data_IF_236218684027
#
_entry.id   IF_236218684027
#
_cell.length_a   1.000
_cell.length_b   1.000
_cell.length_c   1.000
_cell.angle_alpha   90.00
_cell.angle_beta   90.00
_cell.angle_gamma   90.00
#
_symmetry.space_group_name_H-M   'P 1'
#
loop_
_entity.id
_entity.type
_entity.pdbx_description
1 polymer ?
#
# COMPACT_ATOMS: atom_id res chain seq x y z
N UNK A 1 14.95 -4.20 8.42
CA UNK A 1 13.35 -3.97 7.34
C UNK A 1 14.17 -5.25 6.23
N UNK A 2 13.09 -6.36 5.97
CA UNK A 2 13.38 -7.31 5.40
C UNK A 2 13.84 -6.24 4.08
N UNK A 3 15.17 -7.27 2.60
CA UNK A 3 15.33 -6.73 1.61
C UNK A 3 13.80 -5.71 0.78
N UNK A 4 13.59 -4.64 0.67
CA UNK A 4 12.44 -4.62 -0.31
C UNK A 4 12.30 -5.02 -1.68
N UNK A 5 13.66 -5.01 -2.74
CA UNK A 5 13.50 -5.86 -3.55
C UNK A 5 12.72 -6.68 -4.19
N UNK A 6 12.75 -7.87 -2.93
CA UNK A 6 11.71 -9.03 -3.34
C UNK A 6 10.59 -8.82 -3.42
N UNK A 7 9.89 -7.56 -3.23
CA UNK A 7 7.90 -7.18 -3.46
C UNK A 7 7.83 -6.45 -4.66
N UNK A 8 9.01 -5.84 -5.27
CA UNK A 8 9.33 -5.95 -6.95
C UNK A 8 8.80 -6.62 -7.83
N UNK A 9 8.01 -6.44 -8.43
CA UNK A 9 7.36 -7.21 -10.06
C UNK A 9 7.11 -6.63 -10.79
N UNK A 10 7.86 -7.21 -11.89
CA UNK A 10 7.83 -7.13 -13.37
C UNK A 10 6.10 -7.23 -14.03
N UNK A 11 5.63 -6.03 -14.80
CA UNK A 11 4.36 -6.57 -15.28
C UNK A 11 4.31 -5.88 -16.63
N UNK A 12 4.29 -6.55 -18.10
CA UNK A 12 4.22 -5.49 -19.02
C UNK A 12 4.91 -4.53 -19.31
N UNK A 13 6.23 -4.74 -18.87
CA UNK A 13 6.98 -4.13 -18.88
C UNK A 13 7.56 -2.55 -17.29
N UNK A 14 6.59 -3.03 -16.59
CA UNK A 14 6.30 -1.94 -15.41
C UNK A 14 6.67 -2.55 -14.41
N UNK A 15 7.49 -2.28 -13.77
CA UNK A 15 7.69 -2.14 -11.99
C UNK A 15 6.94 -1.80 -11.37
N UNK A 16 6.20 -3.02 -10.46
CA UNK A 16 5.24 -2.98 -9.86
C UNK A 16 5.97 -3.28 -8.11
N UNK A 17 5.05 -2.10 -7.09
CA UNK A 17 5.01 -2.53 -5.86
C UNK A 17 4.03 -2.68 -5.06
N UNK A 18 3.34 -3.79 -4.60
CA UNK A 18 2.13 -4.20 -4.25
C UNK A 18 2.57 -3.84 -2.39
N UNK A 19 1.25 -3.27 -1.82
CA UNK A 19 1.83 -3.14 -0.38
C UNK A 19 0.64 -3.28 0.38
N UNK A 20 0.21 -3.74 1.32
CA UNK A 20 -0.68 -3.98 2.24
C UNK A 20 -0.34 -3.66 3.55
N UNK A 21 -1.09 -3.78 4.58
CA UNK A 21 -1.36 -3.34 5.89
C UNK A 21 -0.66 -4.68 6.86
N UNK A 22 -1.59 -5.58 6.62
CA UNK A 22 -1.39 -6.75 7.51
C UNK A 22 -1.51 -7.77 7.29
N UNK A 23 -0.58 -9.31 7.19
CA UNK A 23 -0.77 -10.70 6.75
C UNK A 23 -1.98 -11.68 6.78
N UNK A 24 -3.35 -10.49 7.78
CA UNK A 24 -3.74 -11.19 8.07
C UNK A 24 -5.36 -10.74 6.73
N UNK A 25 -5.10 -10.38 5.82
CA UNK A 25 -5.73 -10.35 4.46
C UNK A 25 -5.25 -10.57 3.81
N UNK A 26 -4.01 -11.15 3.43
CA UNK A 26 -3.01 -11.84 2.90
C UNK A 26 -3.57 -13.06 2.93
N UNK A 27 -4.64 -13.59 1.96
CA UNK A 27 -5.28 -14.90 1.96
C UNK A 27 -4.29 -15.91 0.85
N UNK A 28 -4.69 -16.96 0.69
CA UNK A 28 -4.27 -17.99 -0.14
C UNK A 28 -4.58 -17.68 -1.58
N UNK A 29 -5.46 -16.92 -2.38
CA UNK A 29 -5.51 -16.52 -3.66
C UNK A 29 -4.78 -15.55 -3.85
N UNK A 30 -4.71 -14.43 -3.04
CA UNK A 30 -3.36 -13.63 -3.28
C UNK A 30 -1.93 -13.79 -3.34
N UNK A 31 -1.95 -15.10 -2.36
CA UNK A 31 -0.31 -15.30 -1.91
C UNK A 31 0.18 -16.24 -3.63
N UNK A 32 -0.74 -16.65 -4.53
CA UNK A 32 -0.57 -17.11 -5.63
C UNK A 32 -0.12 -15.69 -6.72
N UNK A 33 -0.38 -14.82 -6.44
CA UNK A 33 -0.43 -13.83 -6.97
C UNK A 33 0.54 -12.86 -7.08
N UNK A 34 1.15 -12.10 -5.60
CA UNK A 34 2.09 -11.39 -5.26
C UNK A 34 2.98 -11.49 -4.42
N UNK A 35 3.39 -11.03 -4.01
CA UNK A 35 4.49 -10.63 -2.77
C UNK A 35 4.50 -9.29 -2.22
N UNK A 36 3.69 -8.96 -1.10
CA UNK A 36 3.81 -7.59 -0.92
C UNK A 36 4.71 -6.97 0.20
N UNK A 37 4.92 -5.58 -0.01
CA UNK A 37 5.47 -5.31 0.97
C UNK A 37 4.45 -5.18 2.09
N UNK A 38 4.76 -6.00 3.71
CA UNK A 38 3.80 -5.51 4.68
C UNK A 38 4.28 -4.54 5.43
N UNK A 39 3.38 -3.08 5.19
CA UNK A 39 3.62 -1.79 6.08
C UNK A 39 2.86 -1.66 7.35
N UNK A 40 2.65 -2.41 8.18
CA UNK A 40 1.82 -2.30 9.35
C UNK A 40 0.88 -1.55 9.19
N UNK A 41 -0.09 -1.74 10.08
CA UNK A 41 -1.30 -1.02 10.85
C UNK A 41 -0.96 0.10 11.10
N UNK A 42 -1.95 1.53 10.41
CA UNK A 42 -1.89 3.04 10.61
C UNK A 42 -1.59 3.46 9.98
N UNK A 43 -1.74 5.12 10.04
CA UNK A 43 -0.93 5.94 9.05
C UNK A 43 0.50 6.05 9.29
N UNK A 44 0.48 6.26 10.70
CA UNK A 44 2.42 6.33 11.28
C UNK A 44 3.40 5.27 10.27
N UNK A 45 2.77 3.79 10.99
CA UNK A 45 3.74 2.90 10.82
C UNK A 45 3.66 2.57 9.11
N UNK A 46 2.17 3.08 8.71
CA UNK A 46 2.11 2.51 6.57
C UNK A 46 3.20 3.60 6.34
N UNK A 47 3.31 4.63 6.29
CA UNK A 47 4.01 5.78 5.99
C UNK A 47 5.59 5.22 6.49
N UNK A 48 5.96 5.12 7.77
CA UNK A 48 7.58 4.99 7.80
C UNK A 48 7.95 3.96 7.07
N UNK A 49 7.30 2.74 7.14
CA UNK A 49 7.33 1.43 6.14
C UNK A 49 7.46 1.59 4.73
N UNK A 50 6.99 2.24 4.50
CA UNK A 50 6.54 2.21 2.70
C UNK A 50 8.05 3.48 2.47
N UNK A 51 7.85 4.78 3.17
CA UNK A 51 8.99 5.73 2.95
C UNK A 51 10.37 4.89 2.59
N UNK A 52 10.62 4.19 3.94
CA UNK A 52 11.89 3.73 4.02
C UNK A 52 12.27 2.73 3.07
N UNK A 53 10.99 1.87 2.51
CA UNK A 53 11.20 0.53 1.09
C UNK A 53 11.37 1.53 0.15
N UNK A 54 10.73 2.47 0.08
CA UNK A 54 10.89 3.74 -1.88
C UNK A 54 12.19 4.21 -1.83
N UNK A 55 13.31 4.58 -0.50
CA UNK A 55 14.12 5.21 -0.41
C UNK A 55 15.00 3.84 -0.74
N UNK A 56 14.90 2.71 -0.16
CA UNK A 56 16.11 2.16 -0.57
C UNK A 56 15.60 1.70 -1.66
N UNK A 57 14.56 1.36 -2.11
CA UNK A 57 14.67 0.80 -3.70
C UNK A 57 14.79 1.96 -4.70
N UNK A 58 14.74 3.22 -4.43
CA UNK A 58 15.28 4.51 -5.43
C UNK A 58 17.06 4.68 -5.63
N UNK A 59 17.42 4.34 -4.29
CA UNK A 59 18.83 4.73 -4.05
C UNK A 59 19.40 3.42 -4.36
N UNK A 60 18.92 2.26 -5.09
CA UNK A 60 19.07 1.07 -6.00
C UNK A 60 18.78 1.09 -7.19
N UNK A 61 18.02 2.15 -7.62
CA UNK A 61 17.54 2.08 -9.17
C UNK A 61 16.80 0.83 -9.52
N UNK A 62 16.13 0.37 -8.54
CA UNK A 62 14.79 -0.30 -8.51
C UNK A 62 13.64 0.62 -8.24
N UNK A 63 13.26 2.20 -8.15
CA UNK A 63 12.21 2.65 -8.13
C UNK A 63 10.76 2.05 -8.64
N UNK A 64 9.80 1.66 -8.04
CA UNK A 64 8.48 1.09 -8.58
C UNK A 64 7.80 2.10 -9.67
N UNK A 65 7.23 1.58 -10.73
CA UNK A 65 6.76 2.58 -11.73
C UNK A 65 5.27 2.82 -11.23
N UNK A 66 4.80 2.06 -10.62
CA UNK A 66 3.44 1.54 -10.22
C UNK A 66 3.56 1.29 -8.84
N UNK A 67 3.01 1.79 -7.82
CA UNK A 67 2.85 1.32 -6.04
C UNK A 67 1.23 0.76 -6.16
N UNK A 68 1.11 -0.59 -6.04
CA UNK A 68 -0.43 -0.57 -5.48
C UNK A 68 -0.68 -1.41 -3.92
N UNK A 69 -1.76 -0.48 -3.30
CA UNK A 69 -2.04 -0.40 -2.27
C UNK A 69 -3.21 -1.09 -2.18
N UNK A 70 -3.83 -2.66 -1.27
CA UNK A 70 -4.90 -3.13 -1.45
C UNK A 70 -5.11 -4.14 0.25
N UNK A 71 -6.14 -3.63 0.24
CA UNK A 71 -6.72 -4.60 1.78
C UNK A 71 -8.13 -4.27 1.85
N UNK A 72 -8.70 -4.88 2.75
CA UNK A 72 -10.09 -4.24 3.32
C UNK A 72 -10.20 -3.12 4.03
N UNK A 73 -11.41 -3.08 3.99
CA UNK A 73 -12.29 -1.74 3.87
C UNK A 73 -13.61 -1.47 4.63
N UNK A 74 -13.98 -1.25 5.53
CA UNK A 74 -15.30 -1.18 5.89
C UNK A 74 -16.00 -0.09 5.17
N UNK A 75 -17.33 -0.15 5.04
CA UNK A 75 -17.99 0.60 4.23
C UNK A 75 -19.60 0.78 5.02
N UNK A 76 -20.36 1.34 5.10
CA UNK A 76 -22.29 1.54 5.28
C UNK A 76 -22.93 1.45 4.21
N UNK A 77 -22.35 1.74 3.09
CA UNK A 77 -23.23 1.87 1.93
C UNK A 77 -22.79 1.32 0.51
N UNK A 78 -22.05 0.69 0.53
CA UNK A 78 -21.11 -0.39 -0.17
C UNK A 78 -21.63 -1.49 -0.20
N UNK A 79 -21.95 -2.69 -1.23
CA UNK A 79 -22.13 -3.71 -0.87
C UNK A 79 -21.48 -4.63 -0.40
N UNK A 80 -21.67 -5.83 0.34
CA UNK A 80 -20.18 -6.22 1.36
C UNK A 80 -19.76 -7.27 0.91
N UNK A 81 -18.32 -7.44 0.91
CA UNK A 81 -17.31 -8.53 0.25
C UNK A 81 -17.40 -8.62 -1.56
N UNK A 82 -17.59 -7.23 -1.76
CA UNK A 82 -17.15 -6.63 -3.07
C UNK A 82 -15.59 -6.02 -2.77
N UNK A 83 -15.13 -6.05 -3.95
CA UNK A 83 -14.23 -5.29 -4.60
C UNK A 83 -14.29 -4.10 -5.24
N UNK A 84 -13.27 -3.13 -4.53
CA UNK A 84 -13.72 -1.70 -5.39
C UNK A 84 -12.27 -0.98 -5.44
N UNK A 85 -12.19 -0.33 -6.40
CA UNK A 85 -10.97 0.30 -6.41
C UNK A 85 -11.09 2.20 -5.99
N UNK A 86 -10.21 2.69 -5.35
CA UNK A 86 -10.30 4.04 -4.82
C UNK A 86 -10.53 4.97 -5.83
N UNK A 87 -10.99 5.88 -6.04
CA UNK A 87 -10.83 7.14 -6.56
C UNK A 87 -9.93 8.11 -6.07
N UNK A 88 -10.21 8.33 -4.70
CA UNK A 88 -10.02 9.69 -3.89
C UNK A 88 -9.26 9.33 -2.70
N UNK A 89 -8.62 9.48 -1.88
CA UNK A 89 -7.93 9.43 -0.73
C UNK A 89 -8.05 10.35 0.49
N UNK A 90 -8.33 10.71 1.81
CA UNK A 90 -8.84 12.10 2.54
C UNK A 90 -8.05 11.46 3.80
N UNK A 91 -7.30 12.67 4.17
CA UNK A 91 -6.75 12.03 5.56
C UNK A 91 -7.78 12.42 7.10
N UNK A 92 -8.47 11.90 7.42
CA UNK A 92 -9.39 12.42 8.32
C UNK A 92 -9.03 12.96 9.79
N UNK A 93 -7.96 11.94 9.77
CA UNK A 93 -7.73 12.89 11.77
C UNK A 93 -6.82 13.92 11.37
N UNK A 94 -6.79 14.45 9.61
CA UNK A 94 -6.74 16.11 10.28
C UNK A 94 -7.40 17.10 10.44
N UNK A 95 -7.02 17.38 11.17
CA UNK A 95 -8.26 19.19 11.19
C UNK A 95 -7.15 20.38 11.15
N UNK A 96 -6.90 21.06 10.32
CA UNK A 96 -6.44 22.26 9.74
C UNK A 96 -7.33 23.52 10.47
N UNK A 97 -8.95 23.27 11.01
CA UNK A 97 -9.13 24.55 10.88
C UNK A 97 -9.00 25.49 11.53
N UNK A 98 -8.50 25.27 12.39
CA UNK A 98 -7.70 26.83 12.95
C UNK A 98 -6.80 27.71 12.66
N UNK A 99 -6.62 27.24 11.19
CA UNK A 99 -5.66 28.05 10.60
C UNK A 99 -6.13 29.12 9.51
N UNK A 100 -7.21 28.95 9.04
CA UNK A 100 -8.20 29.90 8.88
C UNK A 100 -8.38 30.69 7.32
N UNK A 101 -7.58 29.08 6.65
CA UNK A 101 -7.27 29.51 5.23
C UNK A 101 -8.97 29.11 4.24
#
# INVERSE_FOLDING_TARGET
>A
MDDPHRHVRSVGGLRLLFVMATPAEYGPHLKQRIDPLICGVGPVEAAAHAAAALAVLRHSGATPDIVVNLGSAGSRSLDHAAVYQVERVSYRDMDASPLGF
#
